data_IF_986975977920
#
_entry.id   IF_986975977920
#
_cell.length_a   1.000
_cell.length_b   1.000
_cell.length_c   1.000
_cell.angle_alpha   90.00
_cell.angle_beta   90.00
_cell.angle_gamma   90.00
#
_symmetry.space_group_name_H-M   'P 1'
#
loop_
_entity.id
_entity.type
_entity.pdbx_description
1 polymer ?
#
# COMPACT_ATOMS: atom_id res chain seq x y z
N UNK A 1 -2.15 13.09 -88.81
CA UNK A 1 -2.86 13.01 -87.35
C UNK A 1 -2.20 11.78 -86.46
N UNK A 2 -1.44 11.19 -86.70
CA UNK A 2 -0.71 10.17 -85.94
C UNK A 2 -0.05 10.38 -84.93
N UNK A 3 0.90 11.83 -85.26
CA UNK A 3 1.98 12.34 -83.73
C UNK A 3 1.45 12.61 -82.62
N UNK A 4 0.08 13.12 -82.47
CA UNK A 4 -0.36 13.48 -81.27
C UNK A 4 -1.26 12.56 -81.04
N UNK A 5 -1.49 11.27 -81.23
CA UNK A 5 -2.01 10.42 -80.35
C UNK A 5 -1.30 9.48 -79.80
N UNK A 6 0.29 9.07 -80.45
CA UNK A 6 1.14 8.64 -79.73
C UNK A 6 2.07 9.52 -78.50
N UNK A 7 2.10 11.06 -78.54
CA UNK A 7 2.20 11.80 -77.45
C UNK A 7 1.07 11.52 -76.10
N UNK A 8 -0.04 11.67 -76.31
CA UNK A 8 -1.09 11.40 -75.74
C UNK A 8 -0.96 9.44 -74.95
N UNK A 9 -0.85 9.04 -75.75
CA UNK A 9 -0.61 7.81 -75.24
C UNK A 9 0.79 7.17 -74.44
N UNK A 10 2.17 7.97 -74.80
CA UNK A 10 3.44 7.68 -73.70
C UNK A 10 2.50 8.84 -72.73
N UNK A 11 2.10 9.43 -72.83
CA UNK A 11 1.95 10.49 -71.30
C UNK A 11 0.90 9.61 -70.61
N UNK A 12 -0.09 8.42 -70.83
CA UNK A 12 -1.01 8.04 -70.33
C UNK A 12 0.13 7.14 -69.42
N UNK A 13 0.89 6.01 -70.15
CA UNK A 13 1.51 5.18 -69.56
C UNK A 13 2.71 5.63 -68.48
N UNK A 14 3.44 7.13 -68.76
CA UNK A 14 4.33 7.51 -68.41
C UNK A 14 3.52 7.74 -66.48
N UNK A 15 2.32 8.08 -66.87
CA UNK A 15 1.50 8.70 -65.95
C UNK A 15 0.87 7.25 -65.05
N UNK A 16 0.60 6.69 -65.74
CA UNK A 16 -0.02 5.15 -64.99
C UNK A 16 1.71 4.84 -64.14
N UNK A 17 2.77 4.33 -64.58
CA UNK A 17 3.56 3.88 -63.83
C UNK A 17 4.20 4.56 -62.95
N UNK A 18 4.12 6.10 -63.26
CA UNK A 18 4.59 6.80 -61.91
C UNK A 18 3.64 6.90 -60.85
N UNK A 19 2.13 7.19 -61.18
CA UNK A 19 1.35 7.19 -60.21
C UNK A 19 1.46 5.37 -59.59
N UNK A 20 1.91 3.99 -60.34
CA UNK A 20 2.05 2.62 -59.64
C UNK A 20 3.36 3.13 -58.47
N UNK A 21 4.19 3.73 -59.26
CA UNK A 21 5.23 3.76 -58.46
C UNK A 21 5.55 4.53 -56.79
N UNK A 22 4.44 5.58 -57.26
CA UNK A 22 4.23 6.41 -55.88
C UNK A 22 3.48 5.32 -54.81
N UNK A 23 2.44 5.11 -55.38
CA UNK A 23 1.27 4.07 -54.93
C UNK A 23 2.04 3.10 -54.22
N UNK A 24 2.84 2.37 -54.45
CA UNK A 24 3.90 1.66 -53.88
C UNK A 24 4.68 2.04 -52.39
N UNK A 25 5.56 3.55 -53.08
CA UNK A 25 6.15 3.83 -52.20
C UNK A 25 5.47 4.68 -50.95
N UNK A 26 4.38 5.16 -50.86
CA UNK A 26 4.02 5.75 -50.10
C UNK A 26 2.95 4.63 -48.80
N UNK A 27 2.85 3.56 -49.87
CA UNK A 27 2.35 2.14 -48.74
C UNK A 27 3.92 1.65 -48.15
N UNK A 28 4.77 1.59 -48.56
CA UNK A 28 5.95 1.06 -47.92
C UNK A 28 6.89 1.93 -46.72
N UNK A 29 6.25 3.39 -46.91
CA UNK A 29 6.45 4.67 -45.65
C UNK A 29 5.65 4.43 -44.68
N UNK A 30 4.39 3.90 -44.59
CA UNK A 30 3.23 3.79 -43.98
C UNK A 30 3.87 3.03 -43.20
N UNK A 31 4.36 1.60 -43.66
CA UNK A 31 4.76 0.48 -42.56
C UNK A 31 5.85 0.68 -41.41
N UNK A 32 6.81 1.36 -42.00
CA UNK A 32 8.10 1.82 -41.63
C UNK A 32 8.10 2.73 -40.20
N UNK A 33 6.98 3.62 -40.45
CA UNK A 33 6.60 4.35 -39.32
C UNK A 33 6.18 4.12 -38.45
N UNK A 34 5.06 2.67 -38.62
CA UNK A 34 4.39 1.90 -37.88
C UNK A 34 5.57 1.17 -37.02
N UNK A 35 6.37 0.36 -37.76
CA UNK A 35 7.34 -0.03 -36.71
C UNK A 35 8.18 0.70 -35.85
N UNK A 36 8.81 1.60 -36.56
CA UNK A 36 9.33 2.62 -35.64
C UNK A 36 8.50 3.25 -34.24
N UNK A 37 7.24 3.46 -34.60
CA UNK A 37 6.60 3.71 -33.34
C UNK A 37 6.48 2.71 -32.21
N UNK A 38 6.39 1.42 -32.65
CA UNK A 38 6.36 -0.05 -31.55
C UNK A 38 7.54 -0.17 -31.29
N UNK A 39 8.76 0.27 -31.85
CA UNK A 39 9.86 0.20 -31.27
C UNK A 39 10.23 1.27 -29.86
N UNK A 40 9.79 2.27 -30.47
CA UNK A 40 9.38 3.61 -29.38
C UNK A 40 8.70 3.50 -28.19
N UNK A 41 7.80 2.40 -28.77
CA UNK A 41 7.10 1.96 -27.76
C UNK A 41 7.20 0.91 -26.71
N UNK A 42 8.05 0.12 -27.39
CA UNK A 42 8.46 -0.72 -26.65
C UNK A 42 10.04 -0.33 -25.49
N UNK A 43 10.38 0.73 -25.95
CA UNK A 43 11.95 1.37 -25.50
C UNK A 43 11.78 1.81 -24.31
N UNK A 44 10.05 2.60 -24.68
CA UNK A 44 9.91 3.32 -23.35
C UNK A 44 8.93 2.60 -22.47
N UNK A 45 8.53 1.39 -22.83
CA UNK A 45 8.03 0.88 -21.68
C UNK A 45 9.27 -0.20 -21.08
N UNK A 46 10.18 -0.40 -21.47
CA UNK A 46 11.53 -0.99 -21.01
C UNK A 46 12.41 0.04 -20.18
N UNK A 47 12.36 1.10 -20.54
CA UNK A 47 13.24 2.14 -19.48
C UNK A 47 11.85 2.69 -18.41
N UNK A 48 10.60 2.79 -18.39
CA UNK A 48 10.09 2.40 -17.29
C UNK A 48 9.62 1.91 -16.41
N UNK A 49 9.87 0.41 -16.49
CA UNK A 49 10.53 -0.99 -16.12
C UNK A 49 11.44 -0.93 -15.03
N UNK A 50 12.57 -0.27 -16.17
CA UNK A 50 14.07 -0.04 -15.11
C UNK A 50 14.04 0.77 -14.31
N UNK A 51 13.35 2.10 -14.71
CA UNK A 51 13.10 3.16 -13.60
C UNK A 51 12.31 2.54 -12.22
N UNK A 52 11.47 1.83 -12.59
CA UNK A 52 10.44 1.45 -11.80
C UNK A 52 11.46 0.72 -10.95
N UNK A 53 11.96 -0.35 -11.26
CA UNK A 53 12.84 -1.54 -10.69
C UNK A 53 14.28 -0.64 -9.49
N UNK A 54 14.35 0.85 -10.37
CA UNK A 54 15.27 1.64 -9.41
C UNK A 54 14.74 2.45 -8.35
N UNK A 55 13.60 2.64 -8.77
CA UNK A 55 12.62 3.42 -7.47
C UNK A 55 12.34 2.36 -6.57
N UNK A 56 11.68 1.58 -6.73
CA UNK A 56 11.81 -0.05 -5.50
C UNK A 56 13.22 -0.52 -4.92
N UNK A 57 14.27 -0.96 -5.19
CA UNK A 57 15.78 -0.19 -4.75
C UNK A 57 15.62 0.87 -4.16
N UNK A 58 15.34 1.89 -4.49
CA UNK A 58 16.02 2.93 -4.00
C UNK A 58 15.00 2.95 -2.31
N UNK A 59 13.79 2.40 -2.53
CA UNK A 59 12.60 2.54 -1.38
C UNK A 59 13.22 1.45 -0.17
N UNK A 60 13.71 -0.17 -0.75
CA UNK A 60 13.68 -0.82 -0.13
C UNK A 60 14.95 -0.75 0.89
N UNK A 61 15.93 0.34 0.19
CA UNK A 61 17.59 0.38 1.07
C UNK A 61 17.14 1.80 1.88
N UNK A 62 15.95 2.79 2.14
CA UNK A 62 15.74 3.92 2.72
C UNK A 62 14.85 2.99 4.05
N UNK A 63 13.97 2.02 3.49
CA UNK A 63 13.99 1.45 4.55
C UNK A 63 14.27 0.51 5.17
N UNK A 64 15.40 -0.25 4.65
CA UNK A 64 16.29 -1.19 5.43
C UNK A 64 17.02 -0.18 6.29
N UNK A 65 17.61 1.02 6.07
CA UNK A 65 18.35 2.32 7.00
C UNK A 65 16.96 2.72 7.74
N UNK A 66 15.97 2.78 7.64
CA UNK A 66 15.01 2.96 8.92
C UNK A 66 14.69 2.02 9.97
N UNK A 67 14.75 0.87 9.27
CA UNK A 67 14.45 -0.62 10.55
C UNK A 67 15.38 -0.65 11.38
N UNK A 68 17.19 -0.75 10.95
CA UNK A 68 18.26 -0.39 11.71
C UNK A 68 18.31 0.71 12.82
N UNK A 69 17.50 1.61 12.13
CA UNK A 69 17.60 3.10 13.11
C UNK A 69 16.43 2.35 14.23
N UNK A 70 15.31 1.69 14.02
CA UNK A 70 14.81 1.55 14.76
C UNK A 70 14.87 0.55 16.05
N UNK A 71 15.75 -0.93 15.03
CA UNK A 71 16.13 -1.70 15.82
C UNK A 71 17.11 -1.33 16.78
N UNK A 72 18.20 -0.20 16.40
CA UNK A 72 18.93 0.34 17.66
C UNK A 72 18.45 1.05 18.49
N UNK A 73 17.96 1.83 18.35
CA UNK A 73 16.36 2.81 19.05
C UNK A 73 16.19 1.73 20.04
N UNK A 74 15.47 0.51 19.86
CA UNK A 74 14.56 -0.71 20.68
C UNK A 74 15.77 -1.33 21.45
N UNK A 75 17.24 -1.49 20.84
CA UNK A 75 18.23 -2.04 21.86
C UNK A 75 18.87 -0.90 23.09
N UNK A 76 18.48 0.59 22.62
CA UNK A 76 18.88 1.61 23.71
C UNK A 76 17.59 1.65 24.79
N UNK A 77 16.41 1.73 24.49
CA UNK A 77 15.15 1.54 25.61
C UNK A 77 15.57 0.85 26.36
N UNK A 78 15.92 -0.66 25.52
CA UNK A 78 15.69 -2.24 26.46
C UNK A 78 17.01 -2.06 27.52
N UNK A 79 18.13 -1.28 26.73
CA UNK A 79 19.55 -1.33 27.86
C UNK A 79 19.46 -0.21 28.94
N UNK A 80 18.40 0.80 28.82
CA UNK A 80 18.34 1.99 29.67
C UNK A 80 17.29 1.39 30.94
N UNK A 81 16.16 0.92 30.16
CA UNK A 81 15.44 -0.26 31.24
C UNK A 81 16.02 -0.89 32.07
N UNK A 82 16.74 -1.59 31.59
CA UNK A 82 17.97 -3.33 32.46
C UNK A 82 18.86 -2.64 33.28
N UNK A 83 19.22 -1.13 32.58
CA UNK A 83 20.12 0.11 33.53
C UNK A 83 18.96 0.48 34.99
N UNK A 84 18.46 0.73 34.51
CA UNK A 84 17.44 1.15 35.88
C UNK A 84 16.50 0.41 36.42
N UNK A 85 16.09 -0.48 35.86
CA UNK A 85 15.45 -1.64 36.74
C UNK A 85 16.98 -2.29 38.10
N UNK A 86 18.31 -1.93 36.84
CA UNK A 86 19.33 -2.33 38.26
C UNK A 86 19.82 -1.41 38.88
N UNK A 87 19.00 0.03 38.88
CA UNK A 87 20.08 1.08 39.41
C UNK A 87 18.27 1.39 40.77
N UNK A 88 17.42 0.95 40.56
CA UNK A 88 16.61 0.93 41.34
C UNK A 88 16.30 -0.15 42.01
N UNK A 89 16.96 -1.42 41.81
CA UNK A 89 17.07 -2.93 43.11
C UNK A 89 17.62 -2.67 43.52
N UNK A 90 18.52 -1.53 43.40
CA UNK A 90 19.78 -1.74 44.71
C UNK A 90 19.46 -1.01 46.05
N UNK A 91 19.82 -3.06 46.24
CA UNK A 91 19.42 -3.45 47.64
C UNK A 91 19.34 -2.20 48.91
N UNK A 92 20.59 -1.35 48.30
CA UNK A 92 20.85 -0.16 49.59
C UNK A 92 19.89 1.01 49.59
N UNK A 93 18.81 1.10 48.48
CA UNK A 93 17.94 1.95 48.03
C UNK A 93 16.59 1.23 49.07
N UNK A 94 16.22 0.15 48.97
CA UNK A 94 15.72 -0.67 49.25
C UNK A 94 15.72 -0.63 50.93
N UNK A 95 17.17 -0.88 51.39
CA UNK A 95 17.32 -1.23 52.84
C UNK A 95 17.10 0.68 53.14
N UNK A 96 17.79 1.69 52.72
CA UNK A 96 17.28 3.26 52.64
C UNK A 96 15.86 3.10 53.21
N UNK A 97 14.79 2.88 52.25
CA UNK A 97 13.46 3.02 52.35
C UNK A 97 12.89 2.06 53.34
N UNK A 98 13.36 1.02 53.87
CA UNK A 98 13.09 0.34 55.00
C UNK A 98 13.93 0.70 56.47
N UNK A 99 14.88 1.27 56.49
CA UNK A 99 15.21 2.09 57.85
C UNK A 99 14.50 3.45 57.87
N UNK A 100 14.05 3.55 56.82
CA UNK A 100 13.62 4.97 56.66
C UNK A 100 11.67 4.86 56.79
N UNK A 101 11.25 3.73 56.60
CA UNK A 101 9.91 3.22 56.76
C UNK A 101 9.53 2.26 58.07
N UNK A 102 10.41 1.71 58.20
CA UNK A 102 10.71 1.36 59.80
C UNK A 102 10.59 1.90 61.32
N UNK A 103 9.94 3.11 61.29
CA UNK A 103 9.54 3.87 62.41
C UNK A 103 8.25 3.56 62.67
N UNK A 104 6.99 3.01 61.77
CA UNK A 104 5.87 3.39 62.26
C UNK A 104 4.70 1.98 61.48
N UNK A 105 5.07 1.23 61.02
CA UNK A 105 4.10 0.45 60.25
C UNK A 105 3.23 -0.95 61.03
N UNK A 106 2.45 -0.32 62.14
CA UNK A 106 1.18 -1.43 62.47
C UNK A 106 0.51 -2.15 61.27
N UNK A 107 0.80 -3.54 61.72
CA UNK A 107 -0.01 -4.67 60.67
C UNK A 107 -1.75 -4.25 60.84
N UNK A 108 -1.92 -3.80 59.69
CA UNK A 108 -3.26 -3.35 59.19
C UNK A 108 -3.69 -5.01 57.67
N UNK A 109 -4.12 -6.14 58.06
CA UNK A 109 -4.09 -6.83 57.43
C UNK A 109 -5.50 -6.52 56.62
N UNK A 110 -5.83 -5.71 55.48
CA UNK A 110 -6.60 -5.01 54.67
C UNK A 110 -6.30 -5.75 53.89
N UNK A 111 -7.04 -6.92 53.54
CA UNK A 111 -7.24 -7.60 52.37
C UNK A 111 -7.26 -6.63 50.81
N UNK A 112 -6.49 -6.49 50.39
CA UNK A 112 -6.70 -5.81 49.23
C UNK A 112 -7.14 -7.05 47.84
N UNK A 113 -8.38 -6.92 47.77
CA UNK A 113 -9.07 -7.57 46.89
C UNK A 113 -7.92 -7.30 45.32
N UNK A 114 -7.27 -7.62 45.19
CA UNK A 114 -6.45 -7.48 43.93
C UNK A 114 -7.32 -8.28 43.04
N UNK A 115 -8.35 -8.18 42.21
CA UNK A 115 -8.83 -9.31 41.25
C UNK A 115 -7.82 -8.96 40.12
N UNK A 116 -7.41 -10.81 39.76
CA UNK A 116 -6.46 -10.37 38.68
C UNK A 116 -7.04 -9.85 36.97
N UNK A 117 -6.04 -8.92 36.54
CA UNK A 117 -6.26 -8.00 35.58
C UNK A 117 -6.90 -8.46 34.45
N UNK A 118 -8.48 -7.59 34.30
CA UNK A 118 -9.74 -7.58 33.64
C UNK A 118 -8.81 -7.92 32.27
N UNK A 119 -9.26 -9.41 31.65
CA UNK A 119 -9.00 -9.20 30.42
C UNK A 119 -10.09 -7.96 29.26
N UNK A 120 -9.38 -7.17 28.93
CA UNK A 120 -10.07 -6.03 28.59
C UNK A 120 -9.67 -6.41 26.76
N UNK A 121 -10.23 -7.54 26.73
CA UNK A 121 -10.48 -7.85 25.36
C UNK A 121 -12.31 -8.28 25.43
N UNK A 122 -13.10 -7.77 24.87
CA UNK A 122 -14.77 -8.07 24.58
C UNK A 122 -14.27 -9.18 23.93
N UNK A 123 -14.97 -10.40 24.67
CA UNK A 123 -14.99 -11.81 23.78
C UNK A 123 -15.12 -11.97 22.01
N UNK A 124 -15.54 -11.00 21.67
CA UNK A 124 -15.30 -10.59 20.00
C UNK A 124 -14.03 -9.62 19.91
N UNK A 125 -13.43 -10.25 19.58
CA UNK A 125 -12.43 -9.52 19.18
C UNK A 125 -12.43 -8.25 18.06
N UNK A 126 -11.50 -7.00 18.29
CA UNK A 126 -11.66 -6.10 17.22
C UNK A 126 -11.99 -6.59 15.29
N UNK A 127 -12.07 -7.58 14.94
CA UNK A 127 -12.41 -8.04 13.95
C UNK A 127 -14.08 -8.75 13.45
N UNK A 128 -14.84 -8.68 15.16
CA UNK A 128 -16.25 -8.58 14.79
C UNK A 128 -16.42 -8.03 13.81
N UNK A 129 -17.34 -8.26 12.96
CA UNK A 129 -18.51 -7.65 11.97
C UNK A 129 -19.27 -6.42 13.00
N UNK A 130 -19.72 -6.71 14.21
CA UNK A 130 -20.66 -5.79 14.75
C UNK A 130 -19.90 -4.78 15.91
N UNK A 131 -18.53 -4.56 15.54
CA UNK A 131 -17.45 -3.31 16.90
C UNK A 131 -18.01 -2.58 15.95
N UNK A 132 -18.59 -2.00 16.78
CA UNK A 132 -18.82 -0.41 16.80
C UNK A 132 -20.21 0.45 15.76
N UNK A 133 -21.03 -0.83 15.79
CA UNK A 133 -22.46 -0.53 15.04
C UNK A 133 -23.74 -1.14 16.23
N UNK A 134 -24.03 0.15 17.01
CA UNK A 134 -25.31 -0.32 17.76
C UNK A 134 -26.28 -0.61 16.58
N UNK A 135 -26.82 -2.04 17.06
CA UNK A 135 -27.92 -2.60 16.09
C UNK A 135 -29.68 -1.88 16.68
N UNK A 136 -29.63 -0.73 15.66
CA UNK A 136 -30.91 0.23 15.29
C UNK A 136 -31.63 -0.54 15.67
N UNK A 137 -32.52 -0.44 16.69
CA UNK A 137 -33.69 -1.33 16.80
C UNK A 137 -34.50 -1.53 15.71
N UNK A 138 -34.66 -2.55 14.97
CA UNK A 138 -35.60 -3.38 14.27
C UNK A 138 -36.75 -2.31 14.17
N UNK A 139 -37.01 -1.36 13.08
CA UNK A 139 -38.71 -1.09 13.21
C UNK A 139 -39.61 -1.98 12.88
N UNK A 140 -40.59 -1.94 13.53
CA UNK A 140 -41.57 -3.18 13.49
C UNK A 140 -42.16 -3.15 12.31
N UNK A 141 -41.74 -4.39 11.66
CA UNK A 141 -43.03 -4.26 10.32
C UNK A 141 -43.95 -4.16 11.12
N UNK A 142 -45.05 -3.83 9.60
CA UNK A 142 -46.42 -3.59 9.75
C UNK A 142 -47.15 -4.72 9.29
N UNK A 143 -48.06 -4.97 10.37
CA UNK A 143 -48.67 -6.21 10.12
C UNK A 143 -49.79 -6.52 9.41
N UNK A 144 -50.33 -7.73 8.93
CA UNK A 144 -51.32 -8.20 8.22
C UNK A 144 -52.60 -7.77 8.03
N UNK A 145 -53.14 -6.94 7.15
CA UNK A 145 -54.47 -6.18 7.25
C UNK A 145 -55.36 -7.86 6.57
N UNK A 146 -56.32 -8.20 7.39
CA UNK A 146 -57.25 -9.39 7.00
C UNK A 146 -58.52 -8.53 7.34
N UNK A 147 -59.03 -8.49 6.12
CA UNK A 147 -60.08 -8.12 6.11
C UNK A 147 -61.25 -8.82 5.31
N UNK A 148 -62.07 -9.45 5.68
CA UNK A 148 -62.88 -10.15 4.54
C UNK A 148 -64.23 -9.38 5.23
N UNK A 149 -64.50 -8.57 4.73
CA UNK A 149 -65.98 -8.66 3.84
C UNK A 149 -66.32 -7.69 2.40
N UNK A 150 -66.59 -7.98 1.45
CA UNK A 150 -67.69 -8.02 0.80
C UNK A 150 -67.61 -8.78 -0.41
#
# INVERSE_FOLDING_TARGET
>A
MHSTSVLILVGLIGLGLGALLAFFATRGRQNLDRTQELELRLKEANTRLEDFQLQVNEHFDQTAQLVNNLTQSYKEVHEHLATSAMRLSNQDIGRQMLEAGSGNLRDSDEYLNVLPPRDWAPTKGALSEDYGIEKEAQAPSPAPVNAIHR
#
